data_IF_575920262923
#
_entry.id   IF_575920262923
#
_cell.length_a   1.000
_cell.length_b   1.000
_cell.length_c   1.000
_cell.angle_alpha   90.00
_cell.angle_beta   90.00
_cell.angle_gamma   90.00
#
_symmetry.space_group_name_H-M   'P 1'
#
loop_
_entity.id
_entity.type
_entity.pdbx_description
1 polymer ?
#
# COMPACT_ATOMS: atom_id res chain seq x y z
N UNK A 1 28.08 -35.87 -23.12
CA UNK A 1 27.32 -36.00 -22.33
C UNK A 1 27.29 -35.80 -20.90
N UNK A 2 28.71 -36.35 -19.79
CA UNK A 2 28.46 -35.90 -18.80
C UNK A 2 29.25 -34.52 -18.59
N UNK A 3 29.54 -34.09 -19.42
CA UNK A 3 30.13 -32.46 -19.14
C UNK A 3 29.62 -31.26 -19.12
N UNK A 4 28.51 -31.79 -19.91
CA UNK A 4 26.91 -30.74 -19.90
C UNK A 4 26.57 -30.51 -18.62
N UNK A 5 26.08 -31.76 -17.98
CA UNK A 5 25.07 -32.27 -16.80
C UNK A 5 26.15 -31.79 -15.63
N UNK A 6 27.49 -31.58 -15.89
CA UNK A 6 28.46 -30.96 -14.95
C UNK A 6 28.10 -29.54 -14.94
N UNK A 7 28.31 -29.09 -15.76
CA UNK A 7 28.37 -27.61 -16.58
C UNK A 7 27.11 -26.66 -16.00
N UNK A 8 25.25 -27.78 -16.22
CA UNK A 8 24.85 -27.15 -15.92
C UNK A 8 24.75 -27.33 -14.41
N UNK A 9 24.75 -28.36 -13.62
CA UNK A 9 24.97 -28.21 -12.37
C UNK A 9 25.64 -27.30 -11.48
N UNK A 10 26.90 -26.80 -11.60
CA UNK A 10 27.67 -26.08 -11.82
C UNK A 10 27.38 -24.56 -11.72
N UNK A 11 26.32 -24.13 -12.69
CA UNK A 11 25.71 -23.05 -13.14
C UNK A 11 24.59 -22.82 -12.32
N UNK A 12 23.91 -23.87 -11.91
CA UNK A 12 22.74 -24.25 -10.79
C UNK A 12 23.24 -23.55 -9.42
N UNK A 13 24.39 -24.47 -9.26
CA UNK A 13 25.03 -24.01 -7.70
C UNK A 13 26.13 -22.58 -8.06
N UNK A 14 25.77 -21.65 -8.97
CA UNK A 14 26.72 -20.59 -8.82
C UNK A 14 25.61 -19.07 -7.82
N UNK A 15 26.35 -18.61 -7.26
CA UNK A 15 25.67 -17.93 -5.86
C UNK A 15 25.33 -17.12 -7.12
N UNK A 16 24.13 -16.45 -7.20
CA UNK A 16 23.52 -15.07 -8.11
C UNK A 16 24.29 -13.98 -7.75
N UNK A 17 24.89 -12.85 -8.56
CA UNK A 17 24.90 -11.58 -8.13
C UNK A 17 24.11 -11.19 -7.16
N UNK A 18 24.71 -9.91 -6.24
CA UNK A 18 23.50 -9.29 -5.31
C UNK A 18 22.88 -8.76 -5.97
N UNK A 19 23.05 -8.02 -6.96
CA UNK A 19 22.04 -6.84 -7.74
C UNK A 19 21.09 -7.79 -8.93
N UNK A 20 20.92 -9.34 -8.57
CA UNK A 20 20.18 -9.89 -9.52
C UNK A 20 19.24 -10.08 -8.59
N UNK A 21 19.48 -10.27 -7.44
CA UNK A 21 18.54 -10.41 -6.16
C UNK A 21 17.40 -9.36 -6.07
N UNK A 22 15.91 -10.25 -6.13
CA UNK A 22 15.20 -9.19 -5.55
C UNK A 22 15.07 -8.71 -4.40
N UNK A 23 14.54 -7.56 -3.95
CA UNK A 23 14.71 -6.89 -2.69
C UNK A 23 13.93 -8.34 -1.78
N UNK A 24 14.64 -8.54 -0.59
CA UNK A 24 14.29 -8.92 0.94
C UNK A 24 12.74 -8.55 1.10
N UNK A 25 11.94 -9.26 1.25
CA UNK A 25 10.51 -8.60 1.41
C UNK A 25 10.40 -10.06 3.22
N UNK A 26 9.21 -9.29 4.14
CA UNK A 26 8.72 -10.44 5.40
C UNK A 26 8.86 -11.69 5.09
N UNK A 27 8.50 -11.91 3.71
CA UNK A 27 7.96 -13.38 2.71
C UNK A 27 8.71 -14.09 2.63
N UNK A 28 10.08 -13.50 2.15
CA UNK A 28 10.90 -13.76 1.12
C UNK A 28 12.85 -13.99 1.73
N UNK A 29 12.65 -13.53 3.10
CA UNK A 29 13.29 -13.49 3.96
C UNK A 29 13.59 -14.64 5.36
N UNK A 30 14.37 -14.82 5.82
CA UNK A 30 14.73 -15.84 7.31
C UNK A 30 13.32 -15.78 8.33
N UNK A 31 13.35 -16.35 9.53
CA UNK A 31 12.74 -15.91 10.64
C UNK A 31 12.78 -15.16 11.00
N UNK A 32 13.75 -14.37 10.86
CA UNK A 32 13.80 -13.05 12.07
C UNK A 32 14.22 -11.78 11.43
N UNK A 33 14.01 -12.08 10.23
CA UNK A 33 13.57 -10.85 9.03
C UNK A 33 12.20 -10.29 9.43
N UNK A 34 12.45 -8.65 10.14
CA UNK A 34 11.56 -8.05 10.16
C UNK A 34 11.22 -7.08 9.59
N UNK A 35 10.34 -6.96 8.23
CA UNK A 35 10.69 -5.69 7.21
C UNK A 35 9.04 -5.39 7.03
N UNK A 36 8.36 -4.48 7.50
CA UNK A 36 7.35 -3.36 7.13
C UNK A 36 7.05 -2.89 5.79
N UNK A 37 5.95 -2.41 5.79
CA UNK A 37 5.06 -1.93 4.31
C UNK A 37 4.95 -0.59 4.41
N UNK A 38 5.92 0.78 5.66
CA UNK A 38 5.78 1.38 5.76
C UNK A 38 4.15 2.14 6.07
N UNK A 39 3.41 1.30 6.74
CA UNK A 39 2.10 1.66 7.72
C UNK A 39 2.72 2.54 8.46
N UNK A 40 1.62 4.08 8.32
CA UNK A 40 1.57 4.36 9.63
C UNK A 40 1.73 3.63 10.80
N UNK A 41 2.03 4.07 12.04
CA UNK A 41 1.60 3.60 13.30
C UNK A 41 0.35 4.00 14.07
N UNK A 42 -0.51 2.71 14.39
CA UNK A 42 -1.35 2.93 15.38
C UNK A 42 -1.12 3.16 16.97
N UNK A 43 -0.10 3.13 17.46
CA UNK A 43 0.39 3.21 18.81
C UNK A 43 1.60 3.20 19.48
N UNK A 44 1.99 2.61 19.87
CA UNK A 44 3.70 2.29 20.63
C UNK A 44 4.07 0.68 21.25
N UNK A 45 4.81 -0.18 21.14
CA UNK A 45 5.12 -0.59 21.58
C UNK A 45 5.54 -0.22 23.15
N UNK A 46 5.20 -1.45 23.79
CA UNK A 46 5.91 -1.38 25.47
C UNK A 46 6.94 -2.13 25.78
N UNK A 47 7.71 -1.44 26.88
CA UNK A 47 8.86 -2.05 27.45
C UNK A 47 8.77 -3.89 27.55
N UNK A 48 7.79 -4.63 27.63
CA UNK A 48 7.39 -5.83 27.84
C UNK A 48 6.97 -6.42 26.43
N UNK A 49 7.34 -5.56 25.45
CA UNK A 49 7.08 -6.04 24.07
C UNK A 49 5.52 -6.26 23.82
N UNK A 50 4.35 -5.63 24.45
CA UNK A 50 3.04 -5.78 23.50
C UNK A 50 2.98 -4.11 23.49
N UNK A 51 1.83 -4.20 22.65
CA UNK A 51 1.65 -2.76 21.56
C UNK A 51 0.31 -2.13 22.22
N UNK A 52 0.45 -0.90 22.49
CA UNK A 52 -0.67 -0.27 23.10
C UNK A 52 -1.43 0.79 21.90
N UNK A 53 -2.67 0.55 21.68
CA UNK A 53 -3.38 1.51 20.69
C UNK A 53 -3.71 2.71 20.79
N UNK A 54 -3.18 3.70 20.08
CA UNK A 54 -4.50 4.93 20.51
C UNK A 54 -5.31 5.22 19.70
N UNK A 55 -6.35 5.61 20.21
CA UNK A 55 -7.17 6.19 19.79
C UNK A 55 -7.40 7.17 18.44
N UNK A 56 -6.74 7.96 18.76
CA UNK A 56 -6.34 9.51 18.19
C UNK A 56 -5.20 9.18 16.97
N UNK A 57 -4.34 8.10 16.93
CA UNK A 57 -3.75 7.72 15.37
C UNK A 57 -5.18 6.71 14.63
N UNK A 58 -5.93 6.51 15.02
CA UNK A 58 -6.74 5.60 14.40
C UNK A 58 -7.62 6.43 13.43
N UNK A 59 -7.76 6.11 12.37
CA UNK A 59 -7.89 6.75 11.08
C UNK A 59 -9.91 6.64 11.53
N UNK A 60 -10.17 8.14 11.58
CA UNK A 60 -11.51 8.20 11.43
C UNK A 60 -12.87 8.34 10.66
N UNK A 61 -13.06 7.69 9.86
CA UNK A 61 -13.90 8.17 8.34
C UNK A 61 -15.03 8.63 8.46
N UNK A 62 -15.52 9.36 8.78
CA UNK A 62 -17.30 10.41 8.78
C UNK A 62 -17.88 10.21 7.22
N UNK A 63 -18.36 9.08 7.36
CA UNK A 63 -19.29 8.58 6.57
C UNK A 63 -20.62 8.79 6.32
N UNK A 64 -21.06 10.31 5.70
CA UNK A 64 -22.52 10.14 5.53
C UNK A 64 -23.85 9.13 5.62
N UNK A 65 -24.73 9.96 6.07
CA UNK A 65 -25.64 8.98 5.22
C UNK A 65 -26.08 9.14 3.74
N UNK A 66 -26.65 8.89 2.87
CA UNK A 66 -26.57 8.68 1.72
C UNK A 66 -28.38 7.73 1.23
N UNK A 67 -28.94 7.89 2.03
CA UNK A 67 -30.27 7.32 1.75
C UNK A 67 -30.88 8.62 1.07
N UNK A 68 -31.87 8.00 -0.18
CA UNK A 68 -32.41 8.73 -0.93
C UNK A 68 -31.44 9.96 -1.83
N UNK A 69 -30.11 9.67 -1.62
CA UNK A 69 -29.54 10.57 -2.33
C UNK A 69 -29.38 10.09 -3.64
N UNK A 70 -29.94 11.33 -4.50
CA UNK A 70 -30.24 11.87 -5.76
C UNK A 70 -29.11 11.61 -6.44
N UNK A 71 -27.94 12.10 -6.38
CA UNK A 71 -27.03 12.17 -7.17
C UNK A 71 -26.18 10.13 -7.56
N UNK A 72 -25.88 10.25 -8.84
CA UNK A 72 -25.13 9.04 -9.33
C UNK A 72 -23.84 9.39 -9.77
N UNK A 73 -22.68 8.02 -9.56
CA UNK A 73 -21.30 8.49 -9.92
C UNK A 73 -21.15 8.99 -11.50
N UNK A 74 -22.18 8.90 -12.01
CA UNK A 74 -21.81 9.34 -13.83
C UNK A 74 -23.04 9.71 -13.96
N UNK A 75 -22.71 10.70 -15.02
CA UNK A 75 -23.90 11.59 -15.46
C UNK A 75 -24.45 11.13 -17.06
N UNK A 76 -25.11 11.78 -17.38
CA UNK A 76 -26.24 11.36 -18.51
C UNK A 76 -25.15 11.72 -19.49
N UNK A 77 -25.26 11.16 -21.08
CA UNK A 77 -24.30 11.81 -22.09
C UNK A 77 -24.90 13.29 -23.04
N UNK A 78 -25.96 13.52 -22.62
CA UNK A 78 -26.26 14.70 -23.47
C UNK A 78 -26.43 15.84 -22.35
N UNK A 79 -25.88 16.08 -21.79
CA UNK A 79 -25.69 17.68 -20.29
C UNK A 79 -25.90 18.71 -21.49
N UNK A 80 -26.91 19.96 -20.83
CA UNK A 80 -26.77 21.26 -21.29
C UNK A 80 -25.73 21.83 -21.15
N UNK A 81 -25.17 22.69 -21.75
CA UNK A 81 -24.11 23.53 -21.64
C UNK A 81 -24.68 24.48 -20.74
N UNK A 82 -23.81 24.62 -19.81
CA UNK A 82 -23.43 25.67 -18.59
C UNK A 82 -22.19 26.54 -18.58
N UNK A 83 -22.45 27.86 -18.63
CA UNK A 83 -21.13 28.93 -18.78
C UNK A 83 -20.74 28.74 -17.33
N UNK A 84 -19.79 28.78 -16.84
CA UNK A 84 -18.81 28.36 -15.51
C UNK A 84 -19.01 29.70 -15.64
N UNK A 85 -19.74 30.26 -14.43
CA UNK A 85 -19.22 31.69 -13.42
C UNK A 85 -18.87 31.44 -12.44
N UNK A 86 -17.28 31.56 -12.64
CA UNK A 86 -16.92 31.45 -11.18
C UNK A 86 -17.58 32.67 -9.83
N UNK A 87 -17.89 31.55 -8.96
CA UNK A 87 -17.99 32.38 -8.06
C UNK A 87 -16.94 32.39 -6.92
N UNK A 88 -16.66 33.46 -6.66
CA UNK A 88 -15.58 34.40 -5.66
C UNK A 88 -16.25 34.91 -4.68
N UNK A 89 -16.47 33.68 -3.76
CA UNK A 89 -17.13 34.21 -2.09
C UNK A 89 -16.21 33.92 -1.20
N UNK A 90 -14.93 34.19 -0.99
CA UNK A 90 -14.45 34.09 0.82
C UNK A 90 -15.81 34.51 2.14
N UNK A 91 -15.57 33.73 2.61
CA UNK A 91 -16.15 34.06 4.25
C UNK A 91 -15.01 34.32 5.26
N UNK A 92 -15.03 35.10 5.92
CA UNK A 92 -13.89 35.17 7.37
C UNK A 92 -13.71 34.37 8.00
#
# INVERSE_FOLDING_TARGET
MPLGLILGIGRAMRRKRTSSLDILSSKRAPRDYYKGKNCKPTGFHTNKGGYVVQQEKLPNYVVPDLTDFKLKPYVSQCPREVKTTEVSETPK
#
